data_IF_244879226335
#
_entry.id   IF_244879226335
#
_cell.length_a   1.000
_cell.length_b   1.000
_cell.length_c   1.000
_cell.angle_alpha   90.00
_cell.angle_beta   90.00
_cell.angle_gamma   90.00
#
_symmetry.space_group_name_H-M   'P 1'
#
loop_
_entity.id
_entity.type
_entity.pdbx_description
1 polymer ?
#
# COMPACT_ATOMS: atom_id res chain seq x y z
N UNK A 1 15.69 13.87 11.18
CA UNK A 1 16.04 12.87 12.34
C UNK A 1 16.96 11.75 11.20
N UNK A 2 16.98 11.79 9.62
CA UNK A 2 18.11 11.21 9.19
C UNK A 2 17.56 9.23 8.85
N UNK A 3 16.54 8.93 9.61
CA UNK A 3 16.49 7.44 9.48
C UNK A 3 15.68 7.18 8.42
N UNK A 4 16.55 6.37 8.09
CA UNK A 4 15.86 5.31 6.60
C UNK A 4 14.20 4.87 6.61
N UNK A 5 13.28 5.11 6.04
CA UNK A 5 12.06 4.74 5.99
C UNK A 5 11.45 4.52 4.51
N UNK A 6 10.80 3.60 4.03
CA UNK A 6 9.79 3.46 2.60
C UNK A 6 8.15 4.33 2.77
N UNK A 7 8.26 4.89 2.02
CA UNK A 7 6.69 5.56 2.07
C UNK A 7 6.33 4.79 0.55
N UNK A 8 4.66 4.82 0.72
CA UNK A 8 3.90 4.40 -0.45
C UNK A 8 3.18 5.55 -0.19
N UNK A 9 2.64 6.32 -1.56
CA UNK A 9 0.92 7.28 -1.26
C UNK A 9 0.20 6.79 -2.61
N UNK A 10 -1.08 6.53 -2.77
CA UNK A 10 -2.11 6.54 -3.33
C UNK A 10 -2.35 7.59 -3.60
N UNK A 11 -2.79 7.90 -5.18
CA UNK A 11 -2.91 9.54 -5.73
C UNK A 11 -4.91 9.22 -6.05
N UNK A 12 -5.13 9.81 -5.60
CA UNK A 12 -6.89 10.08 -6.23
C UNK A 12 -6.77 10.33 -6.87
N UNK A 13 -6.03 11.86 -8.11
CA UNK A 13 -6.66 12.17 -9.05
C UNK A 13 -5.98 11.17 -10.23
N UNK A 14 -5.67 10.78 -9.89
CA UNK A 14 -4.70 9.40 -10.83
C UNK A 14 -5.72 8.44 -10.87
N UNK A 15 -6.71 8.09 -11.60
CA UNK A 15 -8.08 7.30 -12.02
C UNK A 15 -8.42 6.85 -10.47
N UNK A 16 -8.37 7.96 -10.04
CA UNK A 16 -9.38 7.56 -8.41
C UNK A 16 -8.61 7.12 -7.54
N UNK A 17 -7.63 6.80 -7.51
CA UNK A 17 -6.36 6.02 -6.64
C UNK A 17 -6.77 4.49 -6.54
N UNK A 18 -7.34 4.07 -7.65
CA UNK A 18 -7.38 2.84 -7.62
C UNK A 18 -6.43 1.90 -7.95
N UNK A 19 -6.56 1.20 -7.86
CA UNK A 19 -4.86 -0.09 -7.57
C UNK A 19 -5.40 -1.07 -8.41
N UNK A 20 -4.74 -0.84 -9.88
CA UNK A 20 -4.43 -2.01 -10.48
C UNK A 20 -2.92 -2.49 -10.37
N UNK A 21 -3.16 -3.34 -11.55
CA UNK A 21 -1.40 -4.33 -11.26
C UNK A 21 -0.43 -3.95 -11.13
N UNK A 22 0.10 -2.30 -11.98
CA UNK A 22 0.99 -2.05 -11.46
C UNK A 22 1.04 -1.80 -10.26
N UNK A 23 -0.06 -0.57 -9.86
CA UNK A 23 -0.18 -0.14 -8.43
C UNK A 23 0.42 -1.22 -7.48
N UNK A 24 -0.55 -2.29 -7.28
CA UNK A 24 -0.26 -3.35 -6.48
C UNK A 24 1.29 -4.25 -6.25
N UNK A 25 1.96 -3.94 -7.72
CA UNK A 25 3.16 -4.27 -7.78
C UNK A 25 4.22 -3.69 -6.57
N UNK A 26 3.81 -1.97 -7.03
CA UNK A 26 4.69 -1.54 -6.51
C UNK A 26 4.00 -1.16 -4.73
N UNK A 27 3.25 -1.71 -4.10
CA UNK A 27 2.90 -1.89 -2.79
C UNK A 27 3.64 -3.24 -2.20
N UNK A 28 3.37 -3.75 -3.20
CA UNK A 28 4.07 -5.16 -2.91
C UNK A 28 6.06 -4.95 -2.79
N UNK A 29 6.30 -4.38 -3.75
CA UNK A 29 7.56 -4.13 -3.85
C UNK A 29 8.35 -3.11 -2.77
N UNK A 30 7.52 -2.09 -1.82
CA UNK A 30 7.87 -1.24 -1.22
C UNK A 30 8.08 -1.74 0.07
N UNK A 31 6.78 -2.70 0.19
CA UNK A 31 6.78 -3.97 1.58
C UNK A 31 8.43 -4.66 1.86
N UNK A 32 8.38 -4.96 0.11
CA UNK A 32 9.90 -6.05 0.25
C UNK A 32 10.83 -5.55 0.45
N UNK A 33 10.87 -3.88 0.02
CA UNK A 33 12.16 -3.06 0.56
C UNK A 33 12.13 -2.98 2.23
N UNK A 34 11.12 -2.24 2.35
CA UNK A 34 11.08 -2.39 4.35
C UNK A 34 11.62 -3.68 4.78
N UNK A 35 10.76 -4.72 4.26
CA UNK A 35 11.36 -5.90 4.53
C UNK A 35 12.72 -6.40 4.93
N UNK A 36 13.92 -5.94 4.02
CA UNK A 36 15.06 -6.29 3.07
C UNK A 36 15.82 -5.39 4.05
N UNK A 37 15.44 -4.20 4.22
CA UNK A 37 16.58 -2.83 4.90
C UNK A 37 16.11 -2.76 5.95
N UNK A 38 14.85 -3.34 6.64
CA UNK A 38 14.45 -3.69 8.38
C UNK A 38 14.46 -1.92 8.98
N UNK A 39 13.49 -1.55 7.68
CA UNK A 39 12.81 0.17 7.88
C UNK A 39 11.47 0.17 7.88
N UNK A 40 11.08 1.50 8.60
CA UNK A 40 9.64 1.32 8.95
C UNK A 40 9.10 1.69 7.26
N UNK A 41 7.94 1.13 7.25
CA UNK A 41 7.16 1.58 6.06
C UNK A 41 6.00 2.19 6.56
N UNK A 42 5.68 3.77 5.82
CA UNK A 42 4.67 4.77 5.66
C UNK A 42 3.63 4.66 4.64
N UNK A 43 2.59 4.49 4.63
CA UNK A 43 1.55 4.27 3.82
C UNK A 43 0.64 5.27 3.57
N UNK A 44 0.42 6.18 2.70
CA UNK A 44 -0.64 6.85 2.25
C UNK A 44 -1.95 6.66 2.15
N UNK A 45 -3.12 6.83 2.49
CA UNK A 45 -3.97 5.79 1.28
C UNK A 45 -5.46 7.03 1.29
N UNK A 46 -5.32 6.98 -0.07
CA UNK A 46 -6.57 7.95 -0.76
C UNK A 46 -6.83 7.26 -2.02
N UNK A 47 -7.70 7.02 -2.27
CA UNK A 47 -8.37 5.61 -3.61
C UNK A 47 -9.77 5.07 -3.31
N UNK A 48 -9.89 4.88 -4.68
CA UNK A 48 -11.32 3.98 -4.79
C UNK A 48 -11.05 2.53 -4.61
N UNK A 49 -9.86 1.97 -3.81
CA UNK A 49 -9.81 0.45 -3.50
C UNK A 49 -9.27 -0.20 -5.17
N UNK A 50 -9.27 -1.68 -5.17
CA UNK A 50 -9.34 -2.68 -6.38
C UNK A 50 -9.86 -1.39 -7.69
N UNK A 51 -9.16 -1.65 -8.49
CA UNK A 51 -9.07 -1.42 -10.17
C UNK A 51 -9.91 -2.40 -11.12
N UNK A 52 -10.62 -2.15 -11.45
CA UNK A 52 -11.40 -3.75 -12.09
C UNK A 52 -10.47 -4.06 -13.38
N UNK A 53 -10.64 -5.19 -13.90
CA UNK A 53 -9.69 -5.02 -14.99
C UNK A 53 -9.89 -4.15 -16.24
N UNK A 54 -8.97 -3.79 -16.99
CA UNK A 54 -9.25 -2.59 -18.09
C UNK A 54 -8.94 -3.45 -19.33
N UNK A 55 -9.25 -3.15 -20.63
CA UNK A 55 -9.37 -3.35 -21.87
C UNK A 55 -7.52 -3.23 -22.03
N UNK A 56 -6.67 -4.63 -22.04
CA UNK A 56 -5.32 -4.58 -22.47
C UNK A 56 -4.66 -4.10 -21.38
N UNK A 57 -5.36 -4.51 -20.33
CA UNK A 57 -4.52 -4.96 -18.82
C UNK A 57 -3.47 -6.54 -19.22
N UNK A 58 -2.05 -6.75 -19.02
CA UNK A 58 -1.98 -7.97 -19.33
C UNK A 58 -2.41 -9.28 -18.82
N UNK A 59 -3.52 -9.27 -17.97
CA UNK A 59 -4.03 -9.78 -17.01
C UNK A 59 -3.03 -10.83 -16.35
N UNK A 60 -3.59 -10.82 -15.59
CA UNK A 60 -2.89 -11.64 -13.68
C UNK A 60 -2.09 -11.31 -12.36
N UNK A 61 -2.82 -11.61 -11.43
CA UNK A 61 -2.58 -11.15 -10.32
C UNK A 61 -0.68 -11.19 -10.12
N UNK A 62 -0.45 -10.00 -9.29
CA UNK A 62 0.60 -9.68 -9.44
C UNK A 62 0.78 -9.77 -7.75
N UNK A 63 1.95 -10.29 -7.47
CA UNK A 63 2.35 -10.65 -6.22
C UNK A 63 1.32 -9.69 -5.07
N UNK A 64 0.63 -10.39 -4.25
CA UNK A 64 -0.27 -10.22 -3.13
C UNK A 64 0.43 -9.21 -2.38
N UNK A 65 0.41 -8.15 -2.53
CA UNK A 65 0.81 -6.70 -1.83
C UNK A 65 0.27 -6.57 -0.51
N UNK A 66 -1.07 -7.33 -0.09
CA UNK A 66 -1.93 -6.92 1.12
C UNK A 66 -1.00 -8.18 1.67
N UNK A 67 -0.67 -9.05 1.43
CA UNK A 67 0.38 -10.33 1.94
C UNK A 67 1.43 -10.04 2.48
N UNK A 68 2.00 -9.10 1.50
CA UNK A 68 3.59 -8.71 2.22
C UNK A 68 3.30 -7.60 3.34
N UNK A 69 2.98 -7.14 3.13
CA UNK A 69 2.53 -5.71 4.05
C UNK A 69 2.25 -6.48 5.54
N UNK A 70 0.80 -7.36 5.43
CA UNK A 70 0.81 -7.88 6.76
C UNK A 70 1.87 -9.50 7.15
N UNK A 71 3.04 -9.66 6.23
CA UNK A 71 4.51 -10.02 6.67
C UNK A 71 5.01 -8.96 7.19
N UNK A 72 5.19 -7.83 7.56
CA UNK A 72 5.91 -7.22 8.17
C UNK A 72 5.77 -7.03 9.41
N UNK A 73 4.34 -7.82 10.16
CA UNK A 73 3.87 -7.14 11.63
C UNK A 73 5.03 -7.62 12.28
N UNK A 74 5.60 -7.30 13.58
CA UNK A 74 6.20 -7.47 14.11
C UNK A 74 7.73 -7.86 13.89
N UNK A 75 8.14 -7.43 12.54
CA UNK A 75 9.21 -7.07 11.82
C UNK A 75 9.69 -5.80 11.82
N UNK A 76 8.90 -4.82 11.02
CA UNK A 76 9.01 -3.39 11.04
C UNK A 76 7.95 -2.58 11.33
N UNK A 77 8.07 -1.65 11.96
CA UNK A 77 7.36 -0.50 12.19
C UNK A 77 5.80 -0.07 11.00
N UNK A 78 4.82 -0.22 11.06
CA UNK A 78 4.18 0.20 9.74
C UNK A 78 3.21 0.93 10.06
N UNK A 79 3.09 2.06 9.72
CA UNK A 79 2.07 3.38 10.11
C UNK A 79 1.36 3.97 8.63
N UNK A 80 -0.05 3.77 9.07
CA UNK A 80 -0.31 4.63 7.76
C UNK A 80 -0.84 5.80 7.82
N UNK A 81 -1.53 6.55 6.84
CA UNK A 81 -2.25 7.90 7.28
C UNK A 81 -3.46 7.68 6.16
N UNK A 82 -4.37 7.71 6.55
CA UNK A 82 -5.84 7.99 5.85
C UNK A 82 -6.16 9.12 5.27
N UNK A 83 -5.94 9.72 4.39
CA UNK A 83 -5.65 10.98 3.99
C UNK A 83 -7.19 11.67 3.37
N UNK A 84 -7.90 10.43 3.09
CA UNK A 84 -9.27 10.49 2.20
C UNK A 84 -9.88 9.33 2.23
N UNK A 85 -10.64 9.17 1.03
CA UNK A 85 -11.37 8.25 0.57
C UNK A 85 -10.24 6.67 0.60
N UNK A 86 -10.74 6.19 1.52
CA UNK A 86 -9.91 4.45 1.65
C UNK A 86 -11.01 3.24 1.24
N UNK A 87 -11.19 2.45 0.40
CA UNK A 87 -12.61 1.41 0.34
C UNK A 87 -11.38 0.25 -0.35
N UNK A 88 -11.94 -1.10 0.08
CA UNK A 88 -11.45 -2.74 -0.45
C UNK A 88 -9.84 -2.85 0.42
N UNK A 89 -9.32 -2.71 -1.18
CA UNK A 89 -8.19 -3.13 -1.03
C UNK A 89 -7.19 -1.72 -0.21
N UNK A 90 -7.21 -0.72 -0.67
CA UNK A 90 -6.68 0.45 -0.11
C UNK A 90 -7.14 0.86 1.79
N UNK A 91 -8.24 0.14 2.10
CA UNK A 91 -8.41 0.52 3.38
C UNK A 91 -8.00 -1.10 4.08
N UNK A 92 -8.12 -1.96 3.80
CA UNK A 92 -6.79 -3.08 4.37
C UNK A 92 -5.94 -2.87 5.07
N UNK A 93 -4.86 -1.96 4.24
CA UNK A 93 -4.29 -1.45 5.18
C UNK A 93 -3.70 -1.07 6.19
N UNK A 94 -5.13 -0.34 6.58
CA UNK A 94 -4.98 0.36 8.05
C UNK A 94 -5.15 -0.86 9.12
N UNK A 95 -5.53 -2.06 9.20
CA UNK A 95 -5.92 -2.70 9.95
C UNK A 95 -4.71 -3.75 10.03
N UNK A 96 -3.47 -3.48 9.06
CA UNK A 96 -2.62 -4.42 8.88
C UNK A 96 -1.57 -3.10 9.73
N UNK A 97 -1.31 -2.48 9.84
CA UNK A 97 -0.46 -1.55 10.45
C UNK A 97 -0.58 -1.66 12.00
N UNK A 98 0.52 -0.98 12.48
CA UNK A 98 0.83 -1.09 13.88
C UNK A 98 -0.24 0.52 14.31
N UNK A 99 0.24 1.25 13.60
CA UNK A 99 -0.68 2.90 13.86
C UNK A 99 -1.61 3.55 12.28
N UNK A 100 -2.78 3.71 12.51
CA UNK A 100 -3.10 4.24 11.80
C UNK A 100 -3.73 5.88 12.10
N UNK A 101 -3.24 6.58 11.14
CA UNK A 101 -4.22 7.87 11.61
C UNK A 101 -5.26 8.34 10.33
N UNK A 102 -5.97 9.37 11.14
CA UNK A 102 -7.47 9.62 9.89
C UNK A 102 -8.00 10.63 10.27
N UNK A 103 -7.90 11.42 8.89
CA UNK A 103 -8.57 12.58 8.90
C UNK A 103 -9.89 13.15 8.94
#
# INVERSE_FOLDING_TARGET
DGRPVAVGAEDFTTLGGSIGPAASRKRWRIADIARRERIPLVMLLEGAGHRPPMPGDPGGGGPGDLGAQGSLSGLVPMVCGVMGSSAGHGAITAPLCDFSVMT
#
